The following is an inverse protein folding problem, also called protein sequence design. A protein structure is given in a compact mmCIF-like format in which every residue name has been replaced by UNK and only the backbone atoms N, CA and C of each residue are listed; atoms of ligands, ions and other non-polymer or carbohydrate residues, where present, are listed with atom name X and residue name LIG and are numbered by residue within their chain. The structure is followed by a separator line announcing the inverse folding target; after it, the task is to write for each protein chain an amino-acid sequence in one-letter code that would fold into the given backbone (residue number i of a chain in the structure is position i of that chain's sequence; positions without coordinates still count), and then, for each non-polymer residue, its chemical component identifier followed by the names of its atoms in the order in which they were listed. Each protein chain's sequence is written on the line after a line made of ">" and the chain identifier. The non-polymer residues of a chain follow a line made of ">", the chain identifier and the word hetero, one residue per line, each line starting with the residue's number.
data_IF_072760756030
#
_entry.id   IF_072760756030
#
_cell.length_a   1.000
_cell.length_b   1.000
_cell.length_c   1.000
_cell.angle_alpha   90.00
_cell.angle_beta   90.00
_cell.angle_gamma   90.00
#
_symmetry.space_group_name_H-M   'P 1'
#
loop_
_entity.id
_entity.type
_entity.pdbx_description
1 polymer ?
#
# COMPACT_ATOMS: atom_id res chain seq x y z
N UNK A 1 26.17 4.05 -0.37
CA UNK A 1 25.82 3.12 -1.17
C UNK A 1 24.12 3.10 -1.61
N UNK A 2 23.48 2.89 -2.74
CA UNK A 2 22.34 3.14 -3.15
C UNK A 2 20.94 2.01 -2.10
N UNK A 3 20.44 2.71 -1.97
CA UNK A 3 19.54 1.47 -1.37
C UNK A 3 18.92 0.38 -2.04
N UNK A 4 19.41 -0.89 -1.47
CA UNK A 4 18.94 -1.61 -2.36
C UNK A 4 17.02 -2.39 -2.33
N UNK A 5 16.48 -1.66 -3.22
CA UNK A 5 14.69 -2.25 -3.11
C UNK A 5 14.28 -3.83 -3.60
N UNK A 6 13.39 -4.04 -3.22
CA UNK A 6 12.27 -5.08 -3.82
C UNK A 6 11.06 -4.49 -3.63
N UNK A 7 10.44 -4.12 -4.24
CA UNK A 7 9.33 -3.85 -4.82
C UNK A 7 8.36 -4.42 -6.09
N UNK A 8 7.10 -3.86 -6.19
CA UNK A 8 6.23 -4.18 -7.33
C UNK A 8 6.73 -3.72 -8.45
N UNK A 9 6.29 -4.15 -9.82
CA UNK A 9 6.02 -3.64 -11.20
C UNK A 9 5.96 -2.24 -11.06
N UNK A 10 6.21 -1.45 -12.32
CA UNK A 10 6.38 0.28 -12.55
C UNK A 10 5.19 0.75 -12.26
N UNK A 11 3.96 0.29 -12.33
CA UNK A 11 2.73 0.63 -12.57
C UNK A 11 2.14 0.33 -10.67
N UNK A 12 3.05 -0.26 -9.82
CA UNK A 12 2.23 -0.68 -8.53
C UNK A 12 2.63 0.71 -7.68
N UNK A 13 1.50 1.55 -7.68
CA UNK A 13 1.90 2.83 -6.34
C UNK A 13 2.68 2.91 -5.04
N UNK A 14 2.54 1.82 -4.41
CA UNK A 14 3.73 2.00 -3.69
C UNK A 14 5.29 2.06 -3.88
N UNK A 15 5.45 1.11 -4.92
CA UNK A 15 6.73 1.57 -5.63
C UNK A 15 6.87 2.36 -6.05
N UNK A 16 6.09 3.47 -6.69
CA UNK A 16 6.35 5.02 -7.18
C UNK A 16 6.33 5.83 -6.12
N UNK A 17 5.21 5.18 -4.69
CA UNK A 17 5.54 6.10 -3.51
C UNK A 17 7.11 5.90 -2.51
N UNK A 18 7.64 4.77 -2.52
CA UNK A 18 8.71 4.34 -2.26
C UNK A 18 9.93 5.23 -2.84
N UNK A 19 10.18 5.11 -4.40
CA UNK A 19 10.72 5.53 -4.81
C UNK A 19 11.03 7.51 -4.77
N UNK A 20 9.56 8.00 -4.80
CA UNK A 20 9.26 9.32 -4.66
C UNK A 20 9.91 10.03 -3.02
N UNK A 21 9.21 8.80 -2.13
CA UNK A 21 9.95 9.68 -0.83
C UNK A 21 11.81 9.43 -0.39
N UNK A 22 12.07 8.77 -1.89
CA UNK A 22 13.53 8.17 -1.26
C UNK A 22 14.59 9.20 -2.34
N UNK A 23 13.73 9.84 -3.37
CA UNK A 23 14.18 11.47 -4.41
C UNK A 23 13.96 12.42 -4.03
N UNK A 24 12.79 12.85 -2.54
CA UNK A 24 12.48 13.57 -2.01
C UNK A 24 14.02 13.71 -1.05
N UNK A 25 14.14 13.03 0.01
CA UNK A 25 15.29 12.77 0.70
C UNK A 25 16.33 12.65 -0.08
N UNK A 26 16.94 12.79 -1.24
CA UNK A 26 18.04 12.73 -1.87
C UNK A 26 18.85 11.60 -1.69
N UNK A 27 18.21 10.64 -1.95
CA UNK A 27 18.44 9.17 -1.46
C UNK A 27 18.56 8.09 -2.60
N UNK A 28 20.06 8.00 -3.19
CA UNK A 28 20.13 7.19 -4.24
C UNK A 28 19.27 5.33 -3.75
N UNK A 29 18.82 4.89 -4.69
CA UNK A 29 18.33 3.64 -4.25
C UNK A 29 18.36 2.85 -6.06
N UNK A 30 18.44 1.31 -5.63
CA UNK A 30 18.52 1.05 -6.54
C UNK A 30 17.74 -0.47 -6.75
N UNK A 31 16.50 -0.58 -7.68
CA UNK A 31 16.02 -2.07 -7.49
C UNK A 31 16.28 -3.49 -8.07
N UNK A 32 16.23 -3.79 -7.09
CA UNK A 32 17.25 -5.39 -6.69
C UNK A 32 15.97 -6.56 -7.16
N UNK A 33 15.04 -6.21 -7.15
CA UNK A 33 13.74 -7.11 -6.98
C UNK A 33 12.39 -6.76 -7.48
N UNK A 34 11.66 -7.84 -8.47
CA UNK A 34 10.59 -6.76 -9.30
C UNK A 34 9.42 -8.06 -9.28
N UNK A 35 8.70 -7.99 -8.35
CA UNK A 35 7.45 -9.05 -8.17
C UNK A 35 5.72 -8.83 -8.18
N UNK A 36 5.19 -9.41 -8.49
CA UNK A 36 4.00 -9.42 -8.59
C UNK A 36 3.11 -9.86 -6.84
N UNK A 37 4.49 -9.95 -6.35
CA UNK A 37 3.90 -10.94 -4.98
C UNK A 37 4.46 -10.81 -4.04
N UNK A 38 3.62 -10.20 -2.81
CA UNK A 38 4.55 -9.57 -1.60
C UNK A 38 4.95 -10.80 -0.78
N UNK A 39 5.26 -12.20 -0.89
CA UNK A 39 5.54 -13.33 -0.65
C UNK A 39 7.04 -12.93 -1.19
N UNK A 40 6.87 -13.06 -2.70
CA UNK A 40 8.60 -13.11 -2.62
C UNK A 40 8.92 -11.36 -2.39
N UNK A 41 8.84 -10.62 -2.40
CA UNK A 41 9.49 -8.99 -1.50
C UNK A 41 9.33 -9.18 -0.56
N UNK A 42 8.60 -9.92 0.43
CA UNK A 42 8.46 -10.35 1.45
C UNK A 42 9.94 -11.36 1.71
N UNK A 43 10.40 -12.46 0.82
CA UNK A 43 11.16 -13.14 1.11
C UNK A 43 12.71 -12.25 1.39
N UNK A 44 12.73 -11.73 0.27
CA UNK A 44 13.93 -10.71 -0.17
C UNK A 44 14.32 -9.59 0.52
N UNK A 45 13.71 -9.44 1.67
CA UNK A 45 13.57 -8.52 3.18
C UNK A 45 14.24 -9.44 3.93
N UNK A 46 13.34 -10.78 4.24
CA UNK A 46 13.24 -11.36 5.38
C UNK A 46 15.33 -12.13 5.64
N UNK A 47 15.45 -12.31 3.86
CA UNK A 47 16.82 -13.07 3.58
C UNK A 47 17.97 -11.93 3.95
N UNK A 48 17.55 -10.37 4.08
CA UNK A 48 18.31 -9.25 4.03
C UNK A 48 19.34 -8.89 2.84
N UNK A 49 18.97 -9.00 2.15
CA UNK A 49 18.92 -8.77 0.52
C UNK A 49 18.68 -7.50 -0.23
N UNK A 50 17.55 -6.89 0.82
CA UNK A 50 17.02 -5.61 0.18
C UNK A 50 15.56 -5.28 1.43
N UNK A 51 15.70 -3.72 1.05
CA UNK A 51 14.11 -3.21 1.65
C UNK A 51 13.19 -2.76 0.99
N UNK A 52 11.72 -2.81 1.61
CA UNK A 52 10.86 -2.84 0.53
C UNK A 52 9.93 -2.06 1.51
N UNK A 53 8.87 -1.28 0.93
CA UNK A 53 7.48 -0.70 1.10
C UNK A 53 6.22 -1.73 2.07
N UNK A 54 5.86 -1.97 2.42
CA UNK A 54 4.54 -2.98 2.96
C UNK A 54 3.92 -2.27 3.85
N UNK A 55 2.63 -2.51 4.12
CA UNK A 55 1.65 -2.45 5.20
C UNK A 55 2.08 -2.92 6.48
N UNK A 56 1.56 -2.03 7.52
CA UNK A 56 1.61 -2.83 8.85
C UNK A 56 1.30 -3.95 9.05
N UNK A 57 0.33 -4.59 8.57
CA UNK A 57 -0.59 -6.27 8.59
C UNK A 57 0.55 -6.84 7.48
N UNK A 58 1.01 -6.29 6.70
CA UNK A 58 1.95 -7.57 6.34
C UNK A 58 3.40 -8.06 7.05
N UNK A 59 3.50 -7.13 8.01
CA UNK A 59 4.95 -7.44 8.38
C UNK A 59 5.14 -8.55 9.16
N UNK A 60 6.33 -9.22 9.18
CA UNK A 60 6.52 -10.65 9.61
C UNK A 60 7.69 -10.55 10.80
N UNK A 61 7.72 -11.51 11.77
CA UNK A 61 8.61 -12.35 12.55
C UNK A 61 9.63 -12.07 11.22
N UNK A 62 10.84 -11.24 12.21
CA UNK A 62 12.20 -10.81 11.57
C UNK A 62 12.07 -10.11 10.80
N UNK A 63 11.44 -9.15 10.29
CA UNK A 63 11.28 -8.10 9.31
C UNK A 63 11.60 -6.54 10.95
N UNK A 64 12.51 -5.89 10.39
CA UNK A 64 12.93 -4.57 10.74
C UNK A 64 12.00 -3.58 10.40
N UNK A 65 11.27 -2.68 10.95
CA UNK A 65 10.67 -1.33 10.30
C UNK A 65 11.45 -0.26 10.49
N UNK A 66 11.63 0.02 9.29
CA UNK A 66 12.84 1.34 9.35
C UNK A 66 12.14 2.79 8.96
N UNK A 67 12.85 3.50 10.09
CA UNK A 67 12.63 4.93 10.48
C UNK A 67 13.52 6.43 10.10
N UNK A 68 13.03 7.54 10.47
CA UNK A 68 14.14 8.36 10.49
C UNK A 68 15.30 8.32 10.80
N UNK A 69 15.18 7.40 12.29
CA UNK A 69 16.67 6.99 12.77
C UNK A 69 17.39 6.30 11.79
N UNK A 70 17.24 5.75 10.93
CA UNK A 70 17.81 4.62 10.34
C UNK A 70 18.35 5.34 9.03
N UNK A 71 17.10 6.82 8.87
CA UNK A 71 17.95 7.37 7.36
C UNK A 71 16.29 7.28 6.95
N UNK A 72 15.79 6.83 6.75
CA UNK A 72 14.45 6.30 6.05
C UNK A 72 13.37 7.63 6.15
N UNK A 73 12.50 8.40 4.89
CA UNK A 73 11.66 9.15 5.03
C UNK A 73 9.85 8.85 5.66
N UNK A 74 9.38 9.33 6.82
CA UNK A 74 8.02 8.94 6.66
C UNK A 74 7.07 8.22 5.71
N UNK A 75 6.17 6.92 5.35
CA UNK A 75 4.99 7.08 4.82
C UNK A 75 4.16 7.71 5.13
N UNK A 76 3.51 8.02 3.97
CA UNK A 76 1.74 8.41 3.85
C UNK A 76 1.36 7.07 4.36
N UNK A 77 -0.17 7.01 5.45
CA UNK A 77 -1.09 5.89 5.44
C UNK A 77 -1.64 4.98 4.14
N UNK A 78 -1.73 4.32 3.91
CA UNK A 78 -2.60 3.23 3.21
C UNK A 78 -3.93 3.35 3.66
N UNK A 79 -4.80 3.25 2.70
CA UNK A 79 -6.26 2.92 2.82
C UNK A 79 -6.66 1.71 2.34
N UNK A 80 -7.31 0.78 2.91
CA UNK A 80 -8.22 -0.06 3.29
C UNK A 80 -9.62 -0.39 2.82
N UNK A 81 -10.13 -0.24 1.60
CA UNK A 81 -11.34 -0.15 1.20
C UNK A 81 -12.27 -1.33 0.76
N UNK A 82 -13.59 -1.31 1.42
CA UNK A 82 -14.38 -2.46 0.60
C UNK A 82 -15.37 -1.53 -0.40
N UNK A 83 -15.43 -2.34 -1.24
CA UNK A 83 -16.29 -2.41 -2.57
C UNK A 83 -17.49 -3.25 -2.65
N UNK A 84 -18.51 -2.71 -2.37
CA UNK A 84 -20.01 -3.10 -2.16
C UNK A 84 -20.83 -2.74 -3.77
N UNK A 85 -21.48 -3.82 -4.36
CA UNK A 85 -22.11 -3.63 -5.53
C UNK A 85 -23.84 -3.27 -4.64
N UNK A 86 -24.02 -2.41 -5.56
CA UNK A 86 -25.62 -1.52 -4.93
C UNK A 86 -26.75 -2.74 -4.93
N UNK A 87 -27.61 -2.10 -4.03
CA UNK A 87 -28.54 -3.09 -3.85
C UNK A 87 -28.46 -4.66 -2.67
N UNK A 88 -27.11 -4.88 -2.00
CA UNK A 88 -26.59 -5.44 -1.19
C UNK A 88 -27.51 -5.24 -0.06
N UNK A 89 -28.00 -6.02 0.68
CA UNK A 89 -28.62 -6.18 1.75
C UNK A 89 -27.78 -5.43 3.00
N UNK A 90 -28.31 -4.12 3.49
CA UNK A 90 -27.12 -3.29 4.77
C UNK A 90 -27.09 -4.09 5.50
N UNK A 91 -27.62 -4.99 6.11
CA UNK A 91 -27.11 -6.30 7.25
C UNK A 91 -26.08 -6.92 7.44
N UNK A 92 -26.08 -7.20 5.57
CA UNK A 92 -25.14 -8.64 5.44
C UNK A 92 -23.68 -7.72 4.82
N UNK A 93 -23.94 -6.78 4.77
CA UNK A 93 -22.48 -5.16 4.54
C UNK A 93 -22.11 -5.45 5.41
N UNK A 94 -22.88 -4.89 6.75
CA UNK A 94 -22.26 -4.83 8.02
C UNK A 94 -21.95 -5.58 8.46
N UNK A 95 -22.24 -7.08 8.46
CA UNK A 95 -21.95 -7.95 9.23
C UNK A 95 -20.61 -8.55 8.68
N UNK A 96 -20.29 -8.38 7.25
CA UNK A 96 -18.50 -8.59 6.82
C UNK A 96 -18.09 -7.38 6.68
N UNK A 97 -18.44 -6.60 7.14
CA UNK A 97 -17.27 -5.33 7.33
C UNK A 97 -16.80 -5.22 8.86
N UNK A 98 -17.43 -5.51 9.62
CA UNK A 98 -17.52 -5.30 11.14
C UNK A 98 -16.70 -6.83 11.28
N UNK A 99 -16.90 -7.70 10.25
CA UNK A 99 -16.28 -9.11 10.91
C UNK A 99 -14.48 -8.36 10.22
N UNK A 100 -14.11 -8.10 9.20
CA UNK A 100 -13.20 -8.19 8.56
C UNK A 100 -12.46 -7.13 8.96
N UNK A 101 -12.74 -5.94 9.29
CA UNK A 101 -12.74 -4.85 10.68
C UNK A 101 -11.75 -5.60 11.68
N UNK A 102 -12.58 -6.26 12.55
CA UNK A 102 -12.48 -6.99 14.03
C UNK A 102 -11.04 -8.18 13.75
N UNK A 103 -11.00 -8.56 12.08
CA UNK A 103 -9.81 -9.80 11.79
C UNK A 103 -8.38 -8.56 11.37
N UNK A 104 -8.94 -7.42 11.40
CA UNK A 104 -7.68 -6.36 10.89
C UNK A 104 -7.54 -6.22 12.22
N UNK A 105 -7.25 -6.57 13.62
CA UNK A 105 -6.82 -5.87 14.64
C UNK A 105 -5.13 -5.41 15.04
N UNK A 106 -4.24 -5.59 14.30
CA UNK A 106 -3.28 -4.92 14.08
C UNK A 106 -3.24 -3.24 13.60
N UNK A 107 -4.68 -3.15 13.06
CA UNK A 107 -4.87 -1.56 12.54
C UNK A 107 -5.89 -0.96 13.19
N UNK A 108 -5.71 -0.07 14.01
CA UNK A 108 -6.98 0.94 14.04
C UNK A 108 -8.22 1.73 12.78
N UNK A 109 -8.95 1.28 12.71
CA UNK A 109 -9.60 1.74 11.67
C UNK A 109 -9.97 2.95 11.95
N UNK A 110 -10.21 3.90 10.71
CA UNK A 110 -10.15 5.14 10.84
C UNK A 110 -11.43 5.23 10.75
N UNK A 111 -12.39 6.69 11.42
CA UNK A 111 -14.16 6.71 11.43
C UNK A 111 -13.90 7.36 10.10
N UNK A 112 -14.44 6.77 8.90
CA UNK A 112 -15.50 7.32 7.72
C UNK A 112 -16.41 7.31 7.73
N UNK A 113 -16.99 8.58 7.32
CA UNK A 113 -18.51 8.72 7.37
C UNK A 113 -19.12 7.96 5.95
N UNK A 114 -19.96 7.14 5.96
CA UNK A 114 -20.53 5.93 4.96
C UNK A 114 -21.46 6.90 3.85
N UNK A 115 -20.75 7.96 3.45
CA UNK A 115 -21.34 9.15 2.21
C UNK A 115 -21.30 7.97 1.16
N UNK A 116 -22.20 7.32 1.16
CA UNK A 116 -23.04 6.85 -0.67
C UNK A 116 -23.59 7.42 -1.43
N UNK A 117 -23.72 9.17 -0.62
CA UNK A 117 -24.43 10.01 -1.74
C UNK A 117 -23.58 10.90 -2.64
N UNK A 118 -22.61 11.14 -1.28
CA UNK A 118 -22.00 12.36 -2.03
C UNK A 118 -20.99 11.79 -3.20
N UNK A 119 -20.40 12.55 -3.94
CA UNK A 119 -19.33 12.29 -5.16
C UNK A 119 -18.49 11.52 -4.21
N UNK A 120 -17.98 10.69 -4.92
CA UNK A 120 -16.91 9.76 -4.85
C UNK A 120 -15.08 11.13 -4.11
N UNK A 121 -15.19 10.63 -3.22
CA UNK A 121 -14.85 11.51 -2.43
C UNK A 121 -13.30 11.38 -2.90
N UNK A 122 -12.48 12.29 -3.58
CA UNK A 122 -11.52 12.17 -4.43
C UNK A 122 -10.52 12.05 -3.31
N UNK A 123 -10.12 11.21 -2.74
CA UNK A 123 -9.45 10.92 -1.58
C UNK A 123 -7.59 11.27 -2.61
N UNK A 124 -6.96 12.23 -1.89
CA UNK A 124 -6.44 13.09 -2.86
C UNK A 124 -5.47 12.23 -4.03
N UNK A 125 -6.07 12.43 -5.27
CA UNK A 125 -5.49 12.25 -6.13
C UNK A 125 -4.16 12.81 -6.13
N UNK A 126 -3.06 12.71 -4.87
CA UNK A 126 -1.71 13.14 -5.23
C UNK A 126 -1.10 12.93 -6.38
N UNK A 127 -1.16 12.54 -6.89
CA UNK A 127 -0.50 11.47 -8.01
C UNK A 127 -0.83 12.05 -9.62
N UNK A 128 -0.13 12.26 -10.63
CA UNK A 128 -0.64 13.13 -12.10
C UNK A 128 -1.46 11.62 -12.79
N UNK A 129 -2.88 11.68 -13.02
CA UNK A 129 -3.28 11.07 -13.74
C UNK A 129 -2.54 9.88 -14.66
N UNK A 130 -2.58 8.64 -14.51
CA UNK A 130 -1.60 7.80 -15.51
C UNK A 130 -2.84 8.34 -16.77
N UNK A 131 -2.29 8.55 -18.00
CA UNK A 131 -2.98 8.50 -19.21
C UNK A 131 -3.69 7.58 -19.53
N UNK A 132 -4.96 7.78 -20.00
CA UNK A 132 -5.82 6.57 -20.37
C UNK A 132 -5.44 5.57 -21.05
N UNK A 133 -4.33 5.57 -21.88
CA UNK A 133 -3.99 4.24 -22.36
C UNK A 133 -3.46 3.03 -22.29
N UNK A 134 -3.04 2.59 -20.81
CA UNK A 134 -3.11 1.97 -20.08
C UNK A 134 -4.18 0.68 -19.11
N UNK A 135 -5.31 1.95 -19.25
CA UNK A 135 -6.32 0.46 -18.71
C UNK A 135 -6.55 -0.75 -19.95
N UNK A 136 -6.00 -2.01 -19.85
CA UNK A 136 -6.13 -2.87 -20.52
C UNK A 136 -7.70 -3.83 -20.01
N UNK A 137 -8.48 -4.04 -20.73
CA UNK A 137 -9.68 -4.69 -19.93
C UNK A 137 -9.89 -6.20 -19.73
N UNK A 138 -9.28 -6.39 -18.32
CA UNK A 138 -9.21 -7.49 -17.10
C UNK A 138 -9.92 -8.03 -16.98
N UNK A 139 -10.74 -8.87 -17.02
CA UNK A 139 -12.52 -9.60 -17.04
C UNK A 139 -12.14 -9.97 -15.21
#
# INVERSE_FOLDING_TARGET
>A
APVPLAVGRRDCQWRQLACSALDADGRDYQILFTSWSSTVVAAAVLAGMAVSILPESALRTGMKVLTSHDGFPPLPPVQIGLMKRPGLSTSLVNAITDHITACLDNITPAQVEDDMDGEPKTYSRYYPRLRAGNMIPGW
#
